data_IF_424024634271
#
_entry.id   IF_424024634271
#
_cell.length_a   1.000
_cell.length_b   1.000
_cell.length_c   1.000
_cell.angle_alpha   90.00
_cell.angle_beta   90.00
_cell.angle_gamma   90.00
#
_symmetry.space_group_name_H-M   'P 1'
#
loop_
_entity.id
_entity.type
_entity.pdbx_description
1 polymer ?
#
# COMPACT_ATOMS: atom_id res chain seq x y z
N UNK A 1 -15.86 -20.35 -18.75
CA UNK A 1 -15.59 -20.75 -16.94
C UNK A 1 -13.96 -21.59 -17.21
N UNK A 2 -14.38 -22.93 -17.89
CA UNK A 2 -13.43 -23.78 -17.90
C UNK A 2 -12.26 -23.64 -18.33
N UNK A 3 -11.81 -22.86 -20.07
CA UNK A 3 -10.90 -22.04 -19.91
C UNK A 3 -10.28 -21.38 -19.77
N UNK A 4 -10.64 -20.24 -18.57
CA UNK A 4 -10.48 -19.22 -17.83
C UNK A 4 -9.50 -19.53 -16.73
N UNK A 5 -10.37 -20.43 -16.08
CA UNK A 5 -9.91 -21.83 -14.93
C UNK A 5 -8.43 -22.29 -15.40
N UNK A 6 -8.08 -23.03 -16.53
CA UNK A 6 -7.28 -23.20 -17.06
C UNK A 6 -5.83 -22.10 -17.17
N UNK A 7 -6.27 -20.78 -17.81
CA UNK A 7 -5.54 -19.68 -17.91
C UNK A 7 -4.94 -19.55 -16.71
N UNK A 8 -6.07 -19.34 -15.80
CA UNK A 8 -5.59 -18.64 -14.34
C UNK A 8 -4.13 -19.72 -13.69
N UNK A 9 -4.42 -21.33 -14.17
CA UNK A 9 -3.84 -22.44 -13.29
C UNK A 9 -2.48 -22.30 -14.06
N UNK A 10 -2.40 -22.25 -15.32
CA UNK A 10 -1.76 -22.16 -16.08
C UNK A 10 -0.67 -20.75 -15.63
N UNK A 11 -1.43 -19.58 -15.15
CA UNK A 11 -0.69 -18.19 -15.00
C UNK A 11 -0.12 -18.52 -13.52
N UNK A 12 -0.86 -19.39 -12.92
CA UNK A 12 -0.21 -19.31 -11.35
C UNK A 12 0.86 -20.44 -11.24
N UNK A 13 1.29 -21.62 -11.67
CA UNK A 13 2.33 -22.20 -11.91
C UNK A 13 2.91 -21.51 -12.95
N UNK A 14 3.33 -20.73 -13.26
CA UNK A 14 4.40 -20.22 -14.40
C UNK A 14 4.94 -18.96 -13.00
N UNK A 15 3.78 -17.99 -12.00
CA UNK A 15 4.56 -17.26 -11.39
C UNK A 15 4.88 -18.40 -9.85
N UNK A 16 4.61 -19.76 -9.67
CA UNK A 16 5.41 -20.64 -8.61
C UNK A 16 6.68 -20.76 -9.42
N UNK A 17 6.81 -21.47 -10.67
CA UNK A 17 7.97 -21.57 -11.04
C UNK A 17 9.01 -20.16 -11.25
N UNK A 18 8.50 -18.84 -11.49
CA UNK A 18 9.52 -17.73 -10.91
C UNK A 18 10.04 -17.12 -9.89
N UNK A 19 8.76 -17.93 -9.13
CA UNK A 19 9.38 -17.13 -7.62
C UNK A 19 10.19 -18.19 -6.56
N UNK A 20 10.15 -19.67 -7.14
CA UNK A 20 10.95 -20.21 -6.92
C UNK A 20 12.48 -20.06 -6.52
N UNK A 21 12.87 -19.49 -8.66
CA UNK A 21 13.67 -19.35 -9.02
C UNK A 21 14.44 -18.11 -8.67
N UNK A 22 13.54 -17.06 -8.00
CA UNK A 22 13.86 -15.79 -7.44
C UNK A 22 14.52 -16.08 -5.98
N UNK A 23 13.53 -16.93 -5.34
CA UNK A 23 14.19 -17.24 -3.98
C UNK A 23 15.02 -18.05 -4.20
N UNK A 24 15.98 -18.80 -5.34
CA UNK A 24 17.20 -19.96 -5.18
C UNK A 24 18.46 -18.92 -5.56
N UNK A 25 18.09 -17.89 -6.56
CA UNK A 25 18.93 -16.96 -6.90
C UNK A 25 19.69 -15.84 -6.11
N UNK A 26 18.59 -15.24 -4.99
CA UNK A 26 18.23 -14.81 -4.33
C UNK A 26 19.47 -15.57 -2.81
N UNK A 27 19.31 -17.07 -2.32
CA UNK A 27 19.23 -17.45 -1.52
C UNK A 27 20.93 -17.57 -2.14
N UNK A 28 21.26 -18.14 -3.05
CA UNK A 28 22.89 -18.58 -3.86
C UNK A 28 23.96 -16.90 -3.17
N UNK A 29 23.02 -15.82 -4.07
CA UNK A 29 23.63 -14.88 -3.46
C UNK A 29 24.04 -14.27 -2.16
N UNK A 30 22.99 -14.30 -1.31
CA UNK A 30 23.40 -13.86 0.31
C UNK A 30 24.24 -15.26 0.66
N UNK A 31 24.38 -16.42 0.14
CA UNK A 31 25.22 -17.36 0.63
C UNK A 31 26.96 -17.04 0.40
N UNK A 32 27.11 -16.48 -0.91
CA UNK A 32 27.81 -15.86 -1.76
C UNK A 32 28.87 -14.49 -0.81
N UNK A 33 27.13 -13.49 -0.26
CA UNK A 33 28.23 -12.63 0.49
C UNK A 33 28.35 -12.68 1.76
N UNK A 34 27.71 -13.88 2.52
CA UNK A 34 28.37 -14.19 3.87
C UNK A 34 29.45 -14.63 4.00
N UNK A 35 29.61 -16.07 3.45
CA UNK A 35 31.48 -16.31 2.77
C UNK A 35 32.28 -15.17 2.51
N UNK A 36 31.72 -14.27 1.44
CA UNK A 36 33.00 -13.00 1.57
C UNK A 36 32.94 -12.06 2.38
N UNK A 37 32.01 -11.90 3.61
CA UNK A 37 31.91 -11.49 4.51
C UNK A 37 32.82 -11.50 5.55
N UNK A 38 32.55 -12.92 5.80
CA UNK A 38 33.23 -14.14 7.03
C UNK A 38 34.79 -14.02 6.54
N UNK A 39 35.53 -13.82 5.02
CA UNK A 39 36.22 -13.86 4.67
C UNK A 39 37.08 -12.25 5.08
N UNK A 40 36.34 -11.44 5.13
CA UNK A 40 36.38 -10.16 5.27
C UNK A 40 37.21 -9.92 6.49
N UNK A 41 36.31 -10.12 7.25
CA UNK A 41 36.02 -10.45 9.04
C UNK A 41 37.09 -11.13 9.57
N UNK A 42 38.01 -12.55 8.98
CA UNK A 42 38.99 -13.43 9.63
C UNK A 42 38.30 -14.48 10.37
N UNK A 43 37.03 -14.47 9.87
CA UNK A 43 36.27 -15.19 10.70
C UNK A 43 36.67 -16.63 10.37
N UNK A 44 36.05 -17.85 11.29
CA UNK A 44 36.18 -19.17 10.85
C UNK A 44 35.10 -19.85 10.24
N UNK A 45 35.40 -19.72 8.70
CA UNK A 45 34.22 -20.57 7.73
C UNK A 45 33.43 -21.73 7.92
N UNK A 46 33.87 -22.56 8.88
CA UNK A 46 33.42 -23.85 9.56
C UNK A 46 32.44 -23.77 10.30
N UNK A 47 31.57 -22.54 10.62
CA UNK A 47 30.02 -22.20 11.00
C UNK A 47 29.02 -21.84 10.04
N UNK A 48 29.66 -21.72 8.83
CA UNK A 48 28.68 -21.78 7.86
C UNK A 48 27.66 -22.54 7.53
N UNK A 49 27.67 -23.44 7.99
CA UNK A 49 26.73 -24.89 7.96
C UNK A 49 25.05 -24.50 7.76
N UNK A 50 24.72 -23.74 7.79
CA UNK A 50 22.84 -23.00 7.42
C UNK A 50 23.18 -21.66 7.01
N UNK A 51 23.29 -21.59 5.82
CA UNK A 51 22.22 -19.92 5.32
C UNK A 51 21.15 -20.72 5.49
N UNK A 52 19.93 -20.00 6.05
CA UNK A 52 18.64 -19.94 5.88
C UNK A 52 18.09 -19.36 4.04
N UNK A 53 17.77 -20.68 3.93
CA UNK A 53 17.04 -20.04 2.60
C UNK A 53 16.10 -18.50 2.70
N UNK A 54 16.33 -17.97 1.40
CA UNK A 54 15.06 -17.09 1.10
C UNK A 54 13.90 -17.46 1.02
N UNK A 55 13.19 -17.74 2.14
CA UNK A 55 12.07 -18.19 2.46
C UNK A 55 11.84 -19.66 3.32
N UNK A 56 12.90 -19.25 4.05
CA UNK A 56 12.73 -21.10 5.14
C UNK A 56 13.05 -21.97 4.41
N UNK A 57 13.41 -23.37 5.08
CA UNK A 57 13.69 -24.41 4.64
C UNK A 57 12.32 -25.01 4.25
N UNK A 58 11.85 -25.11 3.61
CA UNK A 58 10.46 -25.89 3.20
C UNK A 58 10.59 -27.55 3.15
N UNK A 59 11.65 -28.08 4.51
CA UNK A 59 11.12 -29.25 4.85
C UNK A 59 10.30 -29.11 5.75
N UNK A 60 9.27 -30.54 5.10
CA UNK A 60 8.10 -30.36 5.92
C UNK A 60 8.13 -31.03 7.40
N UNK A 61 8.56 -30.49 8.32
CA UNK A 61 7.64 -30.33 9.66
C UNK A 61 6.71 -30.12 9.67
N UNK A 62 6.06 -30.96 10.23
CA UNK A 62 4.76 -30.78 10.66
C UNK A 62 4.77 -30.64 11.79
N UNK A 63 5.44 -29.06 12.33
CA UNK A 63 5.47 -28.20 13.25
C UNK A 63 4.46 -26.85 12.73
N UNK A 64 3.55 -27.36 13.02
CA UNK A 64 2.34 -26.12 13.11
C UNK A 64 2.96 -24.86 13.32
N UNK A 65 4.12 -24.13 12.87
CA UNK A 65 4.26 -22.69 12.54
C UNK A 65 3.28 -22.03 12.49
N UNK A 66 2.60 -20.86 13.07
CA UNK A 66 1.51 -20.29 12.83
C UNK A 66 2.23 -20.00 11.45
N UNK A 67 1.63 -20.15 10.63
CA UNK A 67 1.06 -19.60 9.16
C UNK A 67 0.82 -18.13 9.58
N UNK A 68 2.08 -17.19 9.79
CA UNK A 68 1.65 -15.29 9.87
C UNK A 68 0.70 -15.16 8.91
N UNK A 69 -0.65 -16.00 9.40
CA UNK A 69 -1.76 -15.47 8.38
C UNK A 69 -1.35 -13.72 7.86
N UNK A 70 -1.66 -13.32 6.93
CA UNK A 70 -1.93 -11.89 6.37
C UNK A 70 -2.13 -11.16 7.85
N UNK A 71 -1.53 -9.87 8.28
CA UNK A 71 -1.90 -9.42 9.60
C UNK A 71 -3.07 -9.53 9.66
N UNK A 72 -3.61 -10.42 11.10
CA UNK A 72 -4.68 -10.56 11.59
C UNK A 72 -4.81 -9.41 11.90
N UNK A 73 -5.93 -8.42 11.15
CA UNK A 73 -6.64 -7.46 11.89
C UNK A 73 -6.87 -7.82 13.04
N UNK A 74 -6.60 -7.16 14.67
CA UNK A 74 -6.84 -7.33 15.80
C UNK A 74 -8.23 -8.05 15.75
N UNK A 75 -8.95 -8.26 16.34
CA UNK A 75 -10.12 -8.47 16.23
C UNK A 75 -11.06 -7.61 16.31
N UNK A 76 -10.29 -6.22 17.17
CA UNK A 76 -11.12 -5.13 16.64
C UNK A 76 -10.89 -3.77 15.86
N UNK A 77 -10.07 -4.29 15.23
CA UNK A 77 -9.33 -3.25 14.30
C UNK A 77 -10.46 -2.85 12.90
N UNK A 78 -10.80 -4.34 12.34
CA UNK A 78 -11.79 -4.01 11.41
C UNK A 78 -13.26 -4.02 11.62
N UNK A 79 -13.35 -4.17 12.99
CA UNK A 79 -14.95 -3.54 13.85
C UNK A 79 -14.86 -2.41 13.62
N UNK A 80 -13.79 -1.52 14.12
CA UNK A 80 -13.96 -0.25 14.38
C UNK A 80 -13.76 0.12 13.01
N UNK A 81 -12.66 -0.13 12.08
CA UNK A 81 -13.17 0.38 10.77
C UNK A 81 -14.53 0.61 10.04
N UNK A 82 -14.76 -0.36 9.77
CA UNK A 82 -16.52 -0.84 9.50
C UNK A 82 -17.24 -0.12 10.15
N UNK A 83 -17.03 0.15 11.49
CA UNK A 83 -18.27 1.54 12.23
C UNK A 83 -17.97 3.02 11.60
N UNK A 84 -16.51 3.11 11.31
CA UNK A 84 -16.46 4.16 10.79
C UNK A 84 -16.90 4.62 9.25
N UNK A 85 -16.71 3.22 8.54
CA UNK A 85 -17.36 3.16 7.62
C UNK A 85 -18.49 3.51 7.31
N UNK A 86 -19.62 2.64 8.21
CA UNK A 86 -20.88 2.91 8.27
C UNK A 86 -21.46 4.04 8.24
N UNK A 87 -20.80 4.77 9.46
CA UNK A 87 -21.09 6.27 9.73
C UNK A 87 -21.15 7.14 8.21
N UNK A 88 -19.64 6.64 7.67
CA UNK A 88 -19.47 7.80 6.54
C UNK A 88 -20.62 7.36 5.61
N UNK A 89 -20.88 6.18 5.02
CA UNK A 89 -22.69 5.94 4.61
C UNK A 89 -23.91 6.05 5.08
N UNK A 90 -23.46 6.43 6.12
CA UNK A 90 -25.16 7.55 6.63
C UNK A 90 -24.75 8.55 6.73
N UNK A 91 -24.13 9.04 5.86
CA UNK A 91 -24.04 10.47 5.88
C UNK A 91 -23.48 11.30 7.13
N UNK A 92 -23.03 10.72 8.04
CA UNK A 92 -22.19 11.06 9.55
C UNK A 92 -20.94 11.36 9.41
N UNK A 93 -20.24 12.79 8.14
CA UNK A 93 -19.18 12.83 7.72
C UNK A 93 -17.97 13.05 9.20
N UNK A 94 -18.48 13.77 9.66
CA UNK A 94 -18.00 14.37 11.11
C UNK A 94 -17.36 13.22 12.39
N UNK A 95 -18.75 12.34 12.20
CA UNK A 95 -18.46 11.30 12.73
C UNK A 95 -17.74 10.39 12.58
N UNK A 96 -17.44 9.98 11.29
CA UNK A 96 -17.00 8.83 10.51
C UNK A 96 -15.18 9.43 10.58
N UNK A 97 -15.29 11.08 10.51
CA UNK A 97 -13.88 11.43 10.66
C UNK A 97 -13.02 11.46 11.48
N UNK A 98 -13.46 11.47 12.64
CA UNK A 98 -13.47 11.44 14.40
C UNK A 98 -13.27 9.92 14.26
N UNK A 99 -14.07 8.94 14.19
CA UNK A 99 -13.47 7.56 14.26
C UNK A 99 -12.68 7.26 13.66
N UNK A 100 -12.29 7.34 11.91
CA UNK A 100 -11.00 6.88 11.31
C UNK A 100 -9.85 7.94 11.87
N UNK A 101 -9.81 9.14 12.81
CA UNK A 101 -8.64 9.75 13.08
C UNK A 101 -8.45 8.77 14.29
N UNK A 102 -9.23 8.31 15.35
CA UNK A 102 -9.08 7.08 16.61
C UNK A 102 -8.49 5.90 16.17
N UNK A 103 -8.86 5.67 14.90
CA UNK A 103 -8.55 4.73 14.10
C UNK A 103 -7.00 4.45 13.84
N UNK A 104 -6.45 5.38 12.81
CA UNK A 104 -5.20 5.89 13.19
C UNK A 104 -4.32 5.89 13.85
N UNK A 105 -4.52 6.43 15.17
CA UNK A 105 -3.89 6.66 16.40
C UNK A 105 -3.72 4.98 17.15
N UNK A 106 -5.20 4.19 17.19
CA UNK A 106 -5.03 2.75 17.74
C UNK A 106 -4.41 1.49 16.77
N UNK A 107 -4.33 1.89 15.76
CA UNK A 107 -3.90 1.23 14.86
C UNK A 107 -3.25 1.81 13.71
N UNK A 108 -1.77 1.95 14.39
CA UNK A 108 -1.04 2.82 13.27
C UNK A 108 0.07 2.14 12.55
N UNK A 109 0.15 0.79 12.42
CA UNK A 109 0.32 -0.30 11.41
C UNK A 109 -0.61 -0.58 10.77
N UNK A 110 -1.72 -1.35 11.09
CA UNK A 110 -2.57 -1.29 10.14
C UNK A 110 -2.62 -1.46 8.93
N UNK A 111 -3.03 -2.74 8.12
CA UNK A 111 -2.93 -2.91 6.66
C UNK A 111 -4.13 -1.61 6.05
N UNK A 112 -4.72 -1.45 6.86
CA UNK A 112 -6.41 -0.77 6.70
C UNK A 112 -5.76 1.12 7.00
N UNK A 113 -4.59 1.30 7.21
CA UNK A 113 -4.50 2.88 7.62
C UNK A 113 -4.45 3.43 6.24
N UNK A 114 -4.01 3.40 5.17
CA UNK A 114 -4.03 4.33 3.99
C UNK A 114 -5.76 3.81 3.90
N UNK A 115 -6.46 3.33 3.82
CA UNK A 115 -7.61 3.69 3.64
C UNK A 115 -8.60 4.20 4.77
N UNK A 116 -8.20 3.96 5.87
CA UNK A 116 -8.58 4.88 6.89
C UNK A 116 -8.52 6.39 6.81
N UNK A 117 -7.46 6.82 6.42
CA UNK A 117 -6.75 8.06 6.01
C UNK A 117 -7.13 8.63 4.70
N UNK A 118 -7.51 7.55 3.44
CA UNK A 118 -8.58 8.00 2.37
C UNK A 118 -9.99 8.42 2.81
N UNK A 119 -10.44 7.72 3.52
CA UNK A 119 -12.06 7.27 3.91
C UNK A 119 -12.08 8.91 4.71
N UNK A 120 -11.01 9.02 5.83
CA UNK A 120 -11.59 10.31 6.67
C UNK A 120 -11.18 11.73 5.49
N UNK A 121 -10.22 11.39 3.96
CA UNK A 121 -10.34 12.67 3.51
C UNK A 121 -11.30 12.93 2.46
N UNK A 122 -12.06 11.84 2.19
CA UNK A 122 -13.27 11.72 1.76
C UNK A 122 -14.56 12.43 2.79
N UNK A 123 -14.50 11.82 4.37
CA UNK A 123 -15.60 12.51 5.02
C UNK A 123 -15.22 13.73 5.07
N UNK A 124 -14.07 14.42 5.31
CA UNK A 124 -13.77 15.92 5.30
C UNK A 124 -14.16 16.98 3.67
N UNK A 125 -13.87 15.90 3.01
CA UNK A 125 -14.36 16.92 1.69
C UNK A 125 -15.83 16.45 1.53
N UNK A 126 -16.83 15.79 1.80
CA UNK A 126 -17.94 15.94 1.85
C UNK A 126 -18.79 16.90 2.97
N UNK A 127 -18.04 17.63 3.52
CA UNK A 127 -17.89 18.33 4.49
C UNK A 127 -17.14 20.28 4.17
N UNK A 128 -16.59 20.11 3.16
CA UNK A 128 -15.75 20.95 2.43
C UNK A 128 -14.72 21.54 3.26
N UNK A 129 -14.54 21.17 4.26
CA UNK A 129 -13.12 20.99 4.88
C UNK A 129 -11.90 20.58 4.36
N UNK A 130 -12.04 21.43 3.18
CA UNK A 130 -10.46 21.00 2.09
C UNK A 130 -8.99 21.00 2.99
N UNK A 131 -8.77 21.68 4.06
CA UNK A 131 -7.78 21.62 4.66
C UNK A 131 -7.54 20.10 4.95
N UNK A 132 -8.85 19.82 5.89
CA UNK A 132 -8.38 18.61 6.70
C UNK A 132 -8.38 17.30 5.83
N UNK A 133 -9.29 17.72 4.91
CA UNK A 133 -9.58 16.82 3.54
C UNK A 133 -7.88 16.08 2.69
N UNK A 134 -7.12 17.47 2.70
CA UNK A 134 -5.77 17.71 1.88
C UNK A 134 -4.73 16.91 2.79
N UNK A 135 -4.70 17.34 3.97
CA UNK A 135 -3.78 16.30 4.82
C UNK A 135 -4.69 14.92 5.10
N UNK A 136 -5.20 14.73 5.46
CA UNK A 136 -5.87 13.11 5.29
C UNK A 136 -5.67 12.54 3.77
N UNK A 137 -5.81 12.81 2.80
CA UNK A 137 -5.23 12.83 1.74
C UNK A 137 -3.78 12.00 1.35
N UNK A 138 -3.25 13.04 1.79
CA UNK A 138 -1.65 13.31 1.49
C UNK A 138 -0.80 12.11 2.65
N UNK A 139 -1.44 12.03 4.04
CA UNK A 139 -1.28 10.67 5.07
C UNK A 139 -1.81 9.39 4.25
N UNK A 140 -2.87 9.23 3.61
CA UNK A 140 -2.94 7.96 2.55
C UNK A 140 -1.65 7.78 1.66
N UNK A 141 -1.92 8.80 0.67
CA UNK A 141 -0.67 8.73 -0.70
C UNK A 141 0.68 8.33 0.35
N UNK A 142 1.08 9.07 1.39
CA UNK A 142 2.37 8.58 1.52
C UNK A 142 2.30 7.41 2.37
N UNK A 143 1.78 6.42 3.46
CA UNK A 143 1.19 5.31 3.43
C UNK A 143 1.21 4.09 2.26
N UNK A 144 0.19 4.55 0.88
CA UNK A 144 -0.12 3.74 0.34
C UNK A 144 0.31 4.76 -0.95
N UNK A 145 1.44 4.65 -1.96
CA UNK A 145 0.95 5.56 -3.33
C UNK A 145 0.17 5.36 -4.15
N UNK A 146 -0.86 5.51 -3.73
CA UNK A 146 -1.85 5.30 -4.94
C UNK A 146 -2.68 6.42 -5.54
N UNK A 147 -3.26 6.51 -6.79
CA UNK A 147 -3.11 7.68 -8.14
C UNK A 147 -4.36 8.47 -7.22
N UNK A 148 -5.67 7.72 -6.38
CA UNK A 148 -6.44 8.13 -6.01
C UNK A 148 -6.44 9.02 -4.95
N UNK A 149 -5.71 8.92 -4.12
CA UNK A 149 -4.92 9.79 -2.87
C UNK A 149 -4.46 10.58 -3.52
N UNK A 150 -3.70 10.97 -4.46
CA UNK A 150 -3.04 11.88 -5.15
C UNK A 150 -4.05 12.76 -5.77
N UNK A 151 -4.71 12.20 -6.60
CA UNK A 151 -5.59 13.45 -7.11
C UNK A 151 -6.34 13.88 -6.45
N UNK A 152 -7.08 13.15 -5.34
CA UNK A 152 -7.79 13.92 -4.28
C UNK A 152 -7.29 15.05 -3.57
N UNK A 153 -6.19 14.26 -3.36
CA UNK A 153 -5.27 15.59 -2.29
C UNK A 153 -4.90 16.77 -3.57
N UNK A 154 -4.75 16.74 -4.66
CA UNK A 154 -4.87 17.68 -5.67
C UNK A 154 -5.78 18.89 -5.76
N UNK A 155 -7.03 17.93 -5.72
CA UNK A 155 -8.66 18.44 -5.90
C UNK A 155 -8.51 19.42 -4.56
N UNK A 156 -8.41 18.68 -3.47
CA UNK A 156 -8.12 19.52 -2.51
C UNK A 156 -7.80 21.25 -2.04
N UNK A 157 -6.42 20.72 -3.01
CA UNK A 157 -5.22 22.09 -2.62
C UNK A 157 -6.03 22.51 -3.70
N UNK A 158 -6.82 22.92 -4.88
CA UNK A 158 -7.09 23.52 -5.69
C UNK A 158 -8.32 24.05 -5.39
N UNK A 159 -9.16 23.30 -4.45
CA UNK A 159 -10.38 24.26 -3.80
C UNK A 159 -9.83 25.03 -2.51
N UNK A 160 -8.59 25.27 -2.01
CA UNK A 160 -8.40 26.05 -0.88
C UNK A 160 -7.50 26.76 -1.54
N UNK A 161 -7.78 27.28 -3.16
CA UNK A 161 -7.37 28.42 -3.39
C UNK A 161 -5.50 28.31 -4.11
N UNK A 162 -5.07 26.80 -3.77
CA UNK A 162 -3.65 26.90 -4.06
C UNK A 162 -3.52 26.06 -5.55
N UNK A 163 -3.85 27.18 -6.37
CA UNK A 163 -4.02 26.26 -7.61
C UNK A 163 -2.51 25.65 -8.28
N UNK A 164 -1.30 26.62 -7.91
CA UNK A 164 -0.41 26.20 -8.20
C UNK A 164 0.32 24.86 -7.75
N UNK A 165 0.43 24.79 -6.52
CA UNK A 165 0.41 23.38 -5.72
C UNK A 165 -0.29 21.90 -6.43
N UNK A 166 -2.13 22.00 -6.68
CA UNK A 166 -2.88 21.56 -7.08
C UNK A 166 -2.47 21.12 -8.66
N UNK A 167 -2.04 21.75 -9.40
CA UNK A 167 -1.79 21.61 -11.04
C UNK A 167 -0.25 21.04 -10.48
N UNK A 168 0.57 21.19 -9.50
CA UNK A 168 1.90 20.22 -10.06
C UNK A 168 1.31 18.90 -9.41
N UNK A 169 0.90 18.42 -8.23
CA UNK A 169 0.44 17.23 -8.02
C UNK A 169 -0.57 16.57 -8.78
N UNK A 170 -1.47 17.55 -9.31
CA UNK A 170 -1.73 16.63 -11.07
C UNK A 170 -0.97 16.00 -12.13
N UNK A 171 0.00 17.07 -12.33
CA UNK A 171 1.21 16.60 -13.36
C UNK A 171 1.90 15.62 -12.81
N UNK A 172 1.82 15.48 -10.91
CA UNK A 172 2.28 14.01 -10.71
C UNK A 172 1.50 13.23 -11.02
N UNK A 173 0.38 12.79 -11.15
CA UNK A 173 -0.62 11.70 -11.31
C UNK A 173 0.08 10.77 -12.69
N UNK A 174 -0.05 12.33 -13.69
CA UNK A 174 0.27 11.59 -14.60
C UNK A 174 1.31 11.37 -15.37
N UNK A 175 2.26 11.88 -14.19
CA UNK A 175 4.29 11.24 -14.59
C UNK A 175 4.53 9.59 -13.82
N UNK A 176 3.64 9.84 -12.69
CA UNK A 176 3.98 8.18 -11.48
C UNK A 176 2.87 6.90 -12.16
N UNK A 177 1.92 7.62 -12.65
CA UNK A 177 0.44 6.45 -12.53
C UNK A 177 0.32 6.28 -14.47
N UNK A 178 1.46 6.72 -15.37
CA UNK A 178 0.83 6.73 -16.75
C UNK A 178 -0.13 5.34 -17.19
N UNK A 179 -1.19 5.41 -18.49
CA UNK A 179 -1.81 4.45 -18.37
C UNK A 179 -3.02 4.19 -17.86
N UNK A 180 -2.90 5.31 -16.29
CA UNK A 180 -4.11 4.48 -15.94
C UNK A 180 -5.57 5.42 -16.31
N UNK A 181 -6.70 5.25 -15.62
CA UNK A 181 -7.81 6.76 -15.87
C UNK A 181 -7.75 7.58 -14.84
N UNK A 182 -6.86 7.30 -14.25
CA UNK A 182 -6.79 9.00 -12.94
C UNK A 182 -5.75 9.91 -13.51
N UNK A 183 -4.26 9.57 -14.24
CA UNK A 183 -3.40 9.62 -15.14
C UNK A 183 -4.15 10.72 -16.33
N UNK A 184 -5.30 9.66 -17.46
CA UNK A 184 -6.37 10.96 -18.47
C UNK A 184 -7.21 11.55 -17.59
N UNK A 185 -7.85 11.33 -16.36
CA UNK A 185 -8.52 12.51 -15.75
C UNK A 185 -7.29 13.95 -15.30
N UNK A 186 -6.36 13.37 -14.33
CA UNK A 186 -5.36 14.41 -14.38
C UNK A 186 -5.02 15.41 -15.32
N UNK A 187 -4.95 14.95 -16.91
CA UNK A 187 -4.46 15.75 -17.83
C UNK A 187 -6.01 16.29 -18.50
N UNK A 188 -7.11 15.55 -17.95
CA UNK A 188 -8.48 16.81 -18.64
C UNK A 188 -8.62 17.56 -17.66
N UNK A 189 -8.12 17.37 -16.09
CA UNK A 189 -8.16 18.86 -15.06
C UNK A 189 -7.36 19.55 -15.07
N UNK A 190 -6.26 19.27 -15.87
CA UNK A 190 -4.96 20.43 -15.65
C UNK A 190 -5.32 21.40 -17.28
N UNK A 191 -6.05 20.79 -17.80
CA UNK A 191 -6.57 21.20 -19.59
C UNK A 191 -7.74 22.55 -18.73
N UNK A 192 -8.61 21.91 -18.12
CA UNK A 192 -9.77 22.52 -17.82
C UNK A 192 -9.76 23.78 -16.70
N UNK A 193 -8.50 23.95 -16.17
CA UNK A 193 -8.04 24.84 -15.15
C UNK A 193 -6.79 25.44 -15.61
N UNK A 194 -6.31 25.21 -16.49
CA UNK A 194 -5.23 26.07 -17.81
C UNK A 194 -4.01 25.54 -16.83
N UNK A 195 -3.72 24.85 -16.07
CA UNK A 195 -2.23 24.79 -15.24
C UNK A 195 -0.84 24.56 -16.76
N UNK A 196 -0.34 25.88 -16.26
CA UNK A 196 1.14 25.78 -17.18
C UNK A 196 2.12 25.59 -16.54
#
# INVERSE_FOLDING_TARGET
IELELQRLTGATEQLDYRLKRVVEDGTNRIGDLEFRLIELEGGDISNLADTTTLGGDAELREQTVPIEAPPELAVGEEADFDLAQSAFDAENYIEAAEMLNRFSQTYPDSPLIAEAHLLRGKAFEAVEDYKASARAYLESYNTLKSPDALQRLSNSLISLGQMETGCQMLSQVELLFPGTSYAAAAQSEMQRLQCF
#
